data_IF_239805357024
#
_entry.id   IF_239805357024
#
_cell.length_a   1.000
_cell.length_b   1.000
_cell.length_c   1.000
_cell.angle_alpha   90.00
_cell.angle_beta   90.00
_cell.angle_gamma   90.00
#
_symmetry.space_group_name_H-M   'P 1'
#
loop_
_entity.id
_entity.type
_entity.pdbx_description
1 polymer ?
#
# COMPACT_ATOMS: atom_id res chain seq x y z
N UNK A 1 -3.69 -6.30 -6.90
CA UNK A 1 -2.97 -5.64 -8.70
C UNK A 1 -2.35 -4.20 -8.55
N UNK A 2 -2.59 -3.26 -7.27
CA UNK A 2 -1.98 -1.33 -7.48
C UNK A 2 -0.89 -2.11 -6.81
N UNK A 3 -0.39 -2.99 -6.19
CA UNK A 3 1.07 -2.91 -6.17
C UNK A 3 2.09 -3.81 -6.75
N UNK A 4 1.38 -4.25 -8.06
CA UNK A 4 2.07 -4.65 -9.18
C UNK A 4 3.66 -4.05 -9.85
N UNK A 5 3.81 -2.83 -9.88
CA UNK A 5 4.92 -2.39 -9.93
C UNK A 5 6.07 -2.77 -8.99
N UNK A 6 5.80 -3.28 -7.81
CA UNK A 6 7.05 -3.61 -6.90
C UNK A 6 7.49 -4.43 -7.40
N UNK A 7 7.29 -5.54 -8.37
CA UNK A 7 8.10 -7.06 -9.20
C UNK A 7 9.21 -6.47 -9.91
N UNK A 8 9.36 -4.94 -10.19
CA UNK A 8 10.31 -4.29 -11.21
C UNK A 8 11.20 -3.07 -10.30
N UNK A 9 10.42 -2.83 -9.27
CA UNK A 9 11.08 -1.95 -8.17
C UNK A 9 11.74 -2.36 -7.57
N UNK A 10 11.26 -3.64 -6.96
CA UNK A 10 12.59 -4.80 -6.09
C UNK A 10 13.26 -5.81 -6.69
N UNK A 11 14.31 -5.21 -6.88
CA UNK A 11 15.67 -6.54 -6.95
C UNK A 11 15.29 -8.18 -6.69
N UNK A 12 15.28 -8.78 -7.17
CA UNK A 12 15.14 -10.57 -6.88
C UNK A 12 16.63 -10.72 -6.38
N UNK A 13 17.65 -10.18 -6.74
CA UNK A 13 19.14 -10.40 -6.18
C UNK A 13 19.08 -10.62 -5.02
N UNK A 14 20.06 -11.28 -4.08
CA UNK A 14 20.31 -11.84 -2.42
C UNK A 14 20.59 -10.38 -1.72
N UNK A 15 20.43 -9.37 -2.96
CA UNK A 15 20.88 -8.26 -1.81
C UNK A 15 19.49 -7.73 -2.23
N UNK A 16 18.45 -7.79 -1.10
CA UNK A 16 17.21 -7.06 -1.70
C UNK A 16 17.38 -5.59 -1.52
N UNK A 17 17.21 -4.86 -2.76
CA UNK A 17 17.56 -3.65 -3.07
C UNK A 17 16.43 -3.01 -3.99
N UNK A 18 16.66 -1.29 -4.72
CA UNK A 18 15.88 -1.22 -5.57
C UNK A 18 16.52 -1.14 -6.71
N UNK A 19 15.58 -1.37 -7.71
CA UNK A 19 16.13 -0.90 -9.31
C UNK A 19 16.68 0.39 -9.14
N UNK A 20 17.26 0.92 -10.22
CA UNK A 20 17.60 2.05 -11.14
C UNK A 20 15.83 2.62 -11.41
N UNK A 21 15.01 1.79 -11.94
CA UNK A 21 14.17 2.01 -12.10
C UNK A 21 12.56 2.53 -10.82
N UNK A 22 13.13 1.37 -10.39
CA UNK A 22 12.09 1.12 -9.00
C UNK A 22 12.75 2.82 -8.39
N UNK A 23 14.07 3.17 -8.04
CA UNK A 23 14.29 4.54 -7.45
C UNK A 23 13.99 5.70 -8.17
N UNK A 24 14.03 5.51 -9.31
CA UNK A 24 14.16 6.93 -10.12
C UNK A 24 12.09 7.58 -10.47
N UNK A 25 11.55 5.97 -10.59
CA UNK A 25 10.17 6.06 -11.56
C UNK A 25 9.05 5.43 -10.38
N UNK A 26 9.33 4.69 -9.67
CA UNK A 26 8.86 4.57 -8.45
C UNK A 26 7.63 3.21 -8.97
N UNK A 27 7.13 2.18 -7.91
CA UNK A 27 6.28 1.21 -8.43
C UNK A 27 4.78 1.63 -8.73
N UNK A 28 4.49 2.40 -8.25
CA UNK A 28 3.09 3.49 -8.81
C UNK A 28 2.79 4.14 -10.26
N UNK A 29 4.11 4.46 -10.59
CA UNK A 29 4.01 4.69 -11.88
C UNK A 29 4.39 3.16 -13.06
N UNK A 30 5.15 2.69 -12.38
CA UNK A 30 5.94 1.52 -13.14
C UNK A 30 4.61 0.68 -13.34
N UNK A 31 3.80 0.27 -12.09
CA UNK A 31 2.36 -0.36 -12.13
C UNK A 31 1.44 0.06 -13.32
N UNK A 32 1.00 1.43 -13.43
CA UNK A 32 0.49 1.81 -14.25
C UNK A 32 0.83 1.57 -15.75
N UNK A 33 1.90 1.60 -16.51
CA UNK A 33 2.40 1.22 -17.26
C UNK A 33 2.50 -0.10 -17.77
N UNK A 34 2.57 -1.13 -16.80
CA UNK A 34 2.89 -2.82 -16.52
C UNK A 34 0.95 -2.40 -16.91
N UNK A 35 0.02 -2.03 -16.28
CA UNK A 35 -1.55 -2.08 -16.82
C UNK A 35 -2.12 -1.78 -17.89
N UNK A 36 -1.28 -0.75 -18.67
CA UNK A 36 -1.50 0.20 -19.91
C UNK A 36 -1.01 -1.04 -20.73
N UNK A 37 0.34 -1.65 -20.84
CA UNK A 37 0.47 -2.59 -21.93
C UNK A 37 -0.31 -3.52 -21.75
N UNK A 38 -0.96 -3.94 -20.69
CA UNK A 38 -1.98 -5.42 -20.30
C UNK A 38 -2.92 -5.06 -21.44
N UNK A 39 -3.95 -4.05 -21.05
CA UNK A 39 -4.92 -3.20 -21.89
C UNK A 39 -4.77 -3.13 -23.33
N UNK A 40 -3.63 -2.98 -23.96
CA UNK A 40 -3.28 -3.23 -25.22
C UNK A 40 -3.43 -3.77 -26.07
N UNK A 41 -3.06 -4.68 -25.30
CA UNK A 41 -3.14 -6.66 -25.71
C UNK A 41 -4.38 -7.47 -26.06
N UNK A 42 -5.27 -6.43 -24.86
CA UNK A 42 -6.69 -6.63 -24.82
C UNK A 42 -7.90 -6.19 -26.52
N UNK A 43 -8.72 -6.88 -27.23
CA UNK A 43 -8.82 -6.20 -28.53
C UNK A 43 -10.23 -5.71 -28.15
N UNK A 44 -10.42 -4.38 -28.61
CA UNK A 44 -11.71 -3.02 -28.28
C UNK A 44 -11.48 -3.31 -26.79
N UNK A 45 -10.55 -2.69 -25.62
CA UNK A 45 -10.17 -2.57 -24.38
C UNK A 45 -11.31 -1.26 -24.11
N UNK A 46 -11.92 -1.29 -23.39
CA UNK A 46 -13.01 -0.01 -23.16
C UNK A 46 -11.97 1.23 -23.22
N UNK A 47 -11.53 2.79 -23.84
CA UNK A 47 -10.69 3.63 -23.12
C UNK A 47 -10.93 4.41 -21.81
N UNK A 48 -12.29 4.11 -21.78
CA UNK A 48 -12.74 5.19 -20.53
C UNK A 48 -13.14 3.85 -19.44
N UNK A 49 -12.62 3.17 -19.31
CA UNK A 49 -12.12 1.83 -18.18
C UNK A 49 -10.78 1.96 -18.11
N UNK A 50 -9.89 2.04 -19.26
CA UNK A 50 -8.64 2.18 -18.89
C UNK A 50 -8.24 3.69 -18.03
N UNK A 51 -8.37 5.00 -18.26
CA UNK A 51 -8.32 5.99 -17.29
C UNK A 51 -8.84 5.40 -15.99
N UNK A 52 -10.01 5.03 -16.11
CA UNK A 52 -10.13 4.83 -14.61
C UNK A 52 -9.30 4.02 -13.98
N UNK A 53 -8.78 2.79 -14.47
CA UNK A 53 -8.03 2.40 -13.64
C UNK A 53 -6.68 2.31 -13.87
N UNK A 54 -6.27 3.21 -14.72
CA UNK A 54 -4.72 4.09 -14.18
C UNK A 54 -5.44 5.23 -13.10
N UNK A 55 -5.97 6.00 -13.06
CA UNK A 55 -6.51 7.12 -11.99
C UNK A 55 -6.28 5.97 -10.83
N UNK A 56 -7.09 4.64 -10.22
CA UNK A 56 -6.99 4.52 -9.60
C UNK A 56 -5.27 3.45 -8.95
N UNK A 57 -4.21 3.22 -9.70
CA UNK A 57 -3.23 3.06 -9.53
C UNK A 57 -2.51 4.30 -9.04
N UNK A 58 -2.92 5.41 -10.00
CA UNK A 58 -2.11 6.47 -9.56
C UNK A 58 -2.42 7.22 -8.37
N UNK A 59 -3.42 7.20 -8.08
CA UNK A 59 -4.65 7.96 -6.57
C UNK A 59 -4.52 7.03 -5.30
N UNK A 60 -4.50 5.74 -5.50
CA UNK A 60 -4.39 5.13 -4.12
C UNK A 60 -3.83 5.16 -2.68
N UNK A 61 -2.34 5.99 -3.05
CA UNK A 61 -1.61 6.38 -1.85
C UNK A 61 -1.74 7.95 -1.74
N UNK A 62 -2.57 8.42 -2.55
CA UNK A 62 -2.47 9.72 -2.02
C UNK A 62 -3.11 10.31 -0.80
N UNK A 63 -1.98 10.48 -0.20
CA UNK A 63 -2.26 11.26 1.42
C UNK A 63 -3.23 12.15 1.36
N UNK A 64 -4.17 12.52 1.76
CA UNK A 64 -4.57 14.09 1.77
C UNK A 64 -3.48 15.29 2.29
N UNK A 65 -2.41 14.84 2.63
CA UNK A 65 -2.11 16.31 3.69
C UNK A 65 -1.00 16.74 2.65
N UNK A 66 -0.76 16.17 1.96
CA UNK A 66 0.60 15.76 1.09
C UNK A 66 0.22 16.83 -0.53
N UNK A 67 0.14 17.43 -0.77
CA UNK A 67 -0.38 18.22 -2.21
C UNK A 67 0.09 17.12 -3.41
N UNK A 68 -0.41 15.96 -3.16
CA UNK A 68 -0.35 14.82 -4.29
C UNK A 68 -1.40 14.96 -5.13
N UNK A 69 -1.38 15.65 -6.32
CA UNK A 69 -2.12 16.21 -7.50
C UNK A 69 -3.23 14.87 -7.84
N UNK A 70 -2.95 13.52 -7.52
CA UNK A 70 -3.87 12.40 -7.87
C UNK A 70 -4.62 11.74 -6.44
N UNK A 71 -5.42 12.41 -5.91
CA UNK A 71 -6.56 12.42 -5.75
C UNK A 71 -7.47 11.23 -5.66
N UNK A 72 -8.11 10.44 -5.15
CA UNK A 72 -9.24 10.04 -5.56
C UNK A 72 -10.32 10.37 -6.11
N UNK A 73 -11.11 10.14 -7.33
CA UNK A 73 -12.07 11.25 -8.22
C UNK A 73 -12.99 10.33 -8.54
N UNK A 74 -12.84 9.32 -7.73
CA UNK A 74 -13.99 8.45 -8.37
C UNK A 74 -13.94 7.17 -7.27
N UNK A 75 -15.38 6.61 -6.99
CA UNK A 75 -15.77 6.07 -5.90
C UNK A 75 -14.64 4.90 -5.75
N UNK A 76 -14.96 4.17 -6.77
CA UNK A 76 -13.46 2.91 -6.74
C UNK A 76 -11.97 3.49 -6.44
N UNK A 77 -11.88 4.50 -6.95
CA UNK A 77 -10.58 4.43 -6.62
C UNK A 77 -10.52 5.43 -4.85
N UNK A 78 -11.46 5.87 -4.09
CA UNK A 78 -11.48 6.04 -2.85
C UNK A 78 -11.62 5.03 -1.82
N UNK A 79 -12.21 3.72 -2.55
CA UNK A 79 -12.70 2.86 -1.63
C UNK A 79 -11.19 1.71 -1.82
N UNK A 80 -10.15 1.99 -3.05
CA UNK A 80 -9.19 1.31 -3.29
C UNK A 80 -8.07 1.91 -1.72
N UNK A 81 -7.84 3.47 -1.93
CA UNK A 81 -7.19 4.25 -1.01
C UNK A 81 -7.79 3.71 0.79
N UNK A 82 -8.79 3.47 0.60
CA UNK A 82 -9.54 3.34 2.26
C UNK A 82 -8.46 1.85 2.37
N UNK A 83 -9.08 1.16 1.41
CA UNK A 83 -8.57 -0.31 1.98
C UNK A 83 -7.43 -0.68 1.94
N UNK A 84 -6.23 -0.19 0.99
CA UNK A 84 -5.03 -0.07 0.94
C UNK A 84 -4.90 0.22 2.56
N UNK A 85 -5.16 1.93 3.10
CA UNK A 85 -4.80 2.28 4.03
C UNK A 85 -5.05 1.45 5.89
N UNK A 86 -6.49 0.76 5.42
CA UNK A 86 -7.37 -0.06 6.80
C UNK A 86 -6.10 -1.24 6.77
N UNK A 87 -5.86 -2.14 5.65
CA UNK A 87 -4.95 -3.43 5.53
C UNK A 87 -3.42 -2.93 6.32
N UNK A 88 -3.25 -1.60 5.92
CA UNK A 88 -1.82 -0.83 6.14
C UNK A 88 -1.64 -0.98 7.66
N UNK A 89 -2.68 -0.03 7.92
CA UNK A 89 -2.90 -0.08 9.61
C UNK A 89 -3.24 -0.90 10.54
N UNK A 90 -3.47 -1.95 9.89
CA UNK A 90 -4.27 -3.55 10.54
C UNK A 90 -2.81 -3.86 10.98
N UNK A 91 -1.94 -4.13 9.81
CA UNK A 91 -1.08 -4.55 9.56
C UNK A 91 0.09 -4.10 10.95
N UNK A 92 0.14 -2.56 11.18
CA UNK A 92 0.64 -1.97 11.93
C UNK A 92 0.37 -2.27 13.24
N UNK A 93 -0.89 -2.47 13.44
CA UNK A 93 -1.22 -2.70 14.82
C UNK A 93 -1.10 -4.29 14.66
N UNK A 94 -0.98 -5.13 14.68
CA UNK A 94 -0.32 -6.63 14.60
C UNK A 94 0.67 -6.59 15.67
N UNK A 95 1.39 -5.98 14.56
CA UNK A 95 3.07 -6.25 14.59
C UNK A 95 3.45 -5.10 15.58
N UNK A 96 2.72 -3.74 16.31
CA UNK A 96 2.78 -3.62 17.57
C UNK A 96 2.58 -4.41 19.00
N UNK A 97 1.62 -4.86 18.50
CA UNK A 97 0.94 -6.23 19.82
C UNK A 97 2.27 -7.28 19.70
N UNK A 98 2.65 -7.91 18.50
CA UNK A 98 3.76 -8.82 18.48
C UNK A 98 4.94 -8.28 18.85
N UNK A 99 5.64 -7.09 18.50
CA UNK A 99 6.92 -6.54 19.19
C UNK A 99 6.72 -5.91 20.37
N UNK A 100 5.79 -5.72 21.11
CA UNK A 100 5.80 -5.42 22.54
C UNK A 100 6.78 -6.21 23.58
N UNK A 101 8.04 -5.79 24.35
CA UNK A 101 8.74 -6.40 25.03
C UNK A 101 8.06 -6.33 26.46
N UNK A 102 6.85 -5.84 26.85
CA UNK A 102 6.33 -5.42 27.79
C UNK A 102 5.16 -6.96 27.84
N UNK A 103 5.50 -7.30 29.27
CA UNK A 103 5.09 -8.64 30.01
C UNK A 103 3.36 -7.89 30.31
N UNK A 104 3.19 -7.01 30.65
CA UNK A 104 1.92 -6.52 31.23
C UNK A 104 0.33 -7.02 29.88
N UNK A 105 -0.90 -6.51 30.34
CA UNK A 105 -1.97 -6.61 29.42
C UNK A 105 -1.91 -5.47 28.21
N UNK A 106 -0.55 -4.79 28.50
CA UNK A 106 -0.69 -3.82 27.13
C UNK A 106 0.91 -3.27 26.77
N UNK A 107 0.73 -2.88 25.64
CA UNK A 107 1.87 -2.38 24.96
C UNK A 107 2.73 -1.40 25.49
N UNK A 108 4.19 -0.92 25.12
CA UNK A 108 4.76 0.40 25.43
C UNK A 108 3.97 1.50 24.57
N UNK A 109 4.27 2.39 24.55
CA UNK A 109 4.10 3.96 23.47
C UNK A 109 4.87 3.81 22.06
N UNK A 110 6.00 2.99 22.07
CA UNK A 110 7.12 2.94 20.99
C UNK A 110 6.79 1.92 19.85
N UNK A 111 5.27 2.73 19.72
CA UNK A 111 4.75 2.27 18.05
C UNK A 111 4.30 3.15 17.55
N UNK A 112 3.74 2.86 16.35
CA UNK A 112 3.32 3.75 15.25
C UNK A 112 2.19 4.57 15.84
N UNK A 113 1.13 4.21 16.71
CA UNK A 113 -0.02 5.09 17.16
C UNK A 113 0.25 5.76 18.03
N UNK A 114 1.56 5.52 18.57
CA UNK A 114 2.03 5.98 20.09
C UNK A 114 1.53 6.01 21.50
N UNK A 115 0.65 5.17 21.48
CA UNK A 115 -0.21 4.72 22.31
C UNK A 115 -0.21 3.43 23.08
N UNK A 116 -0.25 3.56 24.66
CA UNK A 116 -0.56 2.10 25.16
C UNK A 116 -1.76 1.49 23.74
N UNK A 117 -1.53 -0.18 23.43
CA UNK A 117 -2.09 -1.06 22.95
C UNK A 117 -2.74 -1.86 23.28
N UNK A 118 -4.05 -2.45 23.39
CA UNK A 118 -4.47 -3.65 24.47
C UNK A 118 -4.09 -4.95 23.78
N UNK A 119 -3.13 -5.94 24.59
CA UNK A 119 -2.92 -7.30 24.47
C UNK A 119 -3.79 -8.28 24.35
N UNK A 120 -4.45 -8.20 25.43
CA UNK A 120 -5.38 -8.95 25.67
C UNK A 120 -4.81 -9.09 27.19
N UNK A 121 -6.04 -10.32 28.09
CA UNK A 121 -5.32 -10.99 29.05
C UNK A 121 -4.90 -12.20 28.99
N UNK A 122 -3.37 -12.46 29.46
CA UNK A 122 -2.95 -14.14 29.16
C UNK A 122 -3.39 -14.90 30.16
N UNK A 123 -4.68 -15.63 29.50
CA UNK A 123 -5.32 -16.89 29.97
C UNK A 123 -4.05 -17.68 31.19
N UNK A 124 -4.10 -17.56 32.23
CA UNK A 124 -3.79 -18.09 33.48
C UNK A 124 -3.76 -19.71 33.29
N UNK A 125 -3.57 -20.45 32.78
CA UNK A 125 -3.76 -22.01 33.14
C UNK A 125 -3.56 -22.02 34.42
#
# INVERSE_FOLDING_TARGET
MHNIGKIIEISSDFEAGYTDEGNFIGHIVIGRDIMRSAAKKIKNFPEDIQIKLEHMILSYRGKYELQSQNKPKIREALLLHLIDNMDAKMNLFLLALEESAEDGDWTDRHNYFRIPLYKGKKETE
#
